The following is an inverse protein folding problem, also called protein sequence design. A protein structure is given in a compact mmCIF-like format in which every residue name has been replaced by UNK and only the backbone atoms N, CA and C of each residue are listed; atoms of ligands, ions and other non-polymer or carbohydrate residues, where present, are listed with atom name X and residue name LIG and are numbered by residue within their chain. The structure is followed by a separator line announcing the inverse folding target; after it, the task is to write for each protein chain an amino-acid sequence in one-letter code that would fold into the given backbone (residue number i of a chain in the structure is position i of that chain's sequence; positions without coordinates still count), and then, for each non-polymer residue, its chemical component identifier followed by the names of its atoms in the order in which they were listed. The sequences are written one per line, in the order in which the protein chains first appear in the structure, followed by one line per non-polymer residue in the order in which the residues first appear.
data_IF_064981364653
#
_entry.id   IF_064981364653
#
_cell.length_a   1.000
_cell.length_b   1.000
_cell.length_c   1.000
_cell.angle_alpha   90.00
_cell.angle_beta   90.00
_cell.angle_gamma   90.00
#
_symmetry.space_group_name_H-M   'P 1'
#
loop_
_entity.id
_entity.type
_entity.pdbx_description
1 polymer ?
#
# COMPACT_ATOMS: atom_id res chain seq x y z
N UNK A 1 -0.30 -8.29 -1.08
CA UNK A 1 -0.48 -7.11 -1.40
C UNK A 1 -2.38 -7.23 -1.07
N UNK A 2 -2.60 -5.81 -0.31
CA UNK A 2 -3.77 -5.16 -0.43
C UNK A 2 -4.70 -4.97 -1.88
N UNK A 3 -5.70 -5.39 -1.84
CA UNK A 3 -6.46 -4.72 -3.07
C UNK A 3 -6.88 -3.30 -3.52
N UNK A 4 -6.97 -2.53 -1.98
CA UNK A 4 -6.73 -0.48 -1.99
C UNK A 4 -6.24 -0.70 -0.89
N UNK A 5 -5.28 0.30 -0.88
CA UNK A 5 -4.47 0.99 -0.18
C UNK A 5 -4.93 1.65 1.43
N UNK A 6 -4.36 0.82 2.62
CA UNK A 6 -5.01 0.34 3.61
C UNK A 6 -5.47 2.22 4.33
N UNK A 7 -6.88 2.74 4.61
CA UNK A 7 -6.92 3.76 5.05
C UNK A 7 -5.86 3.91 6.33
N UNK A 8 -5.88 3.13 7.57
CA UNK A 8 -5.36 3.56 8.58
C UNK A 8 -3.48 3.49 7.87
N UNK A 9 -3.70 3.18 7.05
CA UNK A 9 -1.68 2.91 6.65
C UNK A 9 -1.38 4.64 6.28
N UNK A 10 -2.49 5.43 5.25
CA UNK A 10 -2.55 6.64 5.02
C UNK A 10 -2.90 7.61 6.13
N UNK A 11 -3.29 7.06 6.91
CA UNK A 11 -3.43 8.65 8.00
C UNK A 11 -2.26 8.48 9.06
N UNK A 12 -1.87 7.48 9.31
CA UNK A 12 -0.53 7.17 9.92
C UNK A 12 0.96 7.97 9.34
N UNK A 13 0.91 8.54 7.86
CA UNK A 13 0.88 9.48 7.28
C UNK A 13 1.64 10.80 8.25
N UNK A 14 2.41 11.28 8.14
CA UNK A 14 2.93 12.76 8.37
C UNK A 14 3.03 13.33 7.26
N UNK A 15 2.76 14.71 7.58
CA UNK A 15 3.26 15.87 6.22
C UNK A 15 4.21 15.76 5.63
N UNK A 16 4.37 15.69 4.18
CA UNK A 16 5.49 15.69 3.46
C UNK A 16 6.17 13.93 3.33
N UNK A 17 5.46 13.09 4.21
CA UNK A 17 5.50 11.53 4.34
C UNK A 17 5.35 10.87 2.77
N UNK A 18 6.31 10.07 3.01
CA UNK A 18 5.94 9.05 1.92
C UNK A 18 5.81 7.30 2.23
N UNK A 19 5.29 6.66 1.22
CA UNK A 19 4.41 5.30 1.41
C UNK A 19 4.80 4.60 -0.34
N UNK A 20 5.67 3.68 0.33
CA UNK A 20 5.64 2.76 -1.05
C UNK A 20 4.75 1.00 -0.56
N UNK A 21 3.99 1.16 -1.46
CA UNK A 21 2.61 -0.27 -1.02
C UNK A 21 3.18 -0.98 -2.40
N UNK A 22 3.11 -2.41 -2.28
CA UNK A 22 2.26 -2.95 -3.44
C UNK A 22 0.85 -3.07 -3.90
N UNK A 23 -0.24 -2.63 -4.62
CA UNK A 23 -1.25 -3.06 -4.55
C UNK A 23 -2.01 -3.45 -5.64
N UNK A 24 -3.18 -5.07 -5.34
CA UNK A 24 -3.12 -5.30 -6.50
C UNK A 24 -3.76 -6.82 -6.12
N UNK A 25 -4.33 -7.59 -6.88
CA UNK A 25 -4.62 -9.25 -6.46
C UNK A 25 -3.90 -9.47 -5.77
N UNK A 26 -4.39 -10.43 -4.67
CA UNK A 26 -3.88 -11.90 -4.16
C UNK A 26 -2.80 -12.54 -4.83
N UNK A 27 -1.66 -13.06 -4.62
CA UNK A 27 -0.73 -14.05 -5.93
C UNK A 27 -0.76 -13.75 -7.11
N UNK A 28 -1.35 -12.49 -7.64
CA UNK A 28 -0.93 -12.19 -9.14
C UNK A 28 0.06 -10.67 -9.25
N UNK A 29 0.55 -10.21 -10.42
CA UNK A 29 0.99 -9.05 -10.20
C UNK A 29 0.13 -7.97 -10.04
N UNK A 30 1.47 -7.21 -8.82
CA UNK A 30 1.08 -5.99 -8.13
C UNK A 30 1.66 -4.67 -8.91
N UNK A 31 0.99 -3.81 -8.48
CA UNK A 31 1.76 -2.28 -8.99
C UNK A 31 2.73 -2.07 -7.29
N UNK A 32 3.40 -1.34 -7.93
CA UNK A 32 4.13 -0.55 -6.45
C UNK A 32 3.46 0.56 -6.54
N UNK A 33 3.17 1.15 -5.66
CA UNK A 33 2.41 2.60 -5.35
C UNK A 33 3.33 3.63 -4.53
N UNK A 34 3.87 4.78 -5.08
CA UNK A 34 3.90 5.44 -4.11
C UNK A 34 3.40 6.40 -4.00
N UNK A 35 2.90 6.68 -2.76
CA UNK A 35 2.44 7.98 -1.88
C UNK A 35 3.10 9.38 -1.24
N UNK A 36 2.58 10.37 -1.83
CA UNK A 36 3.06 11.38 -0.99
C UNK A 36 1.81 12.56 -0.38
N UNK A 37 2.26 12.01 1.00
CA UNK A 37 1.14 13.37 2.07
C UNK A 37 1.96 14.75 1.89
N UNK A 38 0.91 15.58 1.47
CA UNK A 38 0.85 17.10 1.19
C UNK A 38 -0.07 17.58 2.14
N UNK A 39 -0.08 17.96 3.09
CA UNK A 39 -0.53 18.72 4.14
C UNK A 39 -1.89 17.26 4.18
N UNK A 40 -3.23 17.78 3.60
CA UNK A 40 -4.15 16.82 3.48
C UNK A 40 -4.54 16.01 2.62
N UNK A 41 -3.81 16.54 1.38
CA UNK A 41 -3.62 16.20 0.07
C UNK A 41 -2.86 14.19 -0.07
N UNK A 42 -3.43 13.93 -0.59
CA UNK A 42 -2.88 12.64 -0.82
C UNK A 42 -2.51 12.23 -2.41
N UNK A 43 -0.83 12.70 -3.01
CA UNK A 43 -0.71 12.19 -4.54
C UNK A 43 -0.09 10.63 -4.56
N UNK A 44 -0.92 10.39 -5.85
CA UNK A 44 -0.28 8.70 -6.19
C UNK A 44 0.20 8.45 -7.29
N UNK A 45 1.11 7.73 -7.07
CA UNK A 45 2.26 7.01 -8.63
C UNK A 45 2.46 6.01 -8.63
N UNK A 46 1.92 5.24 -10.06
CA UNK A 46 2.24 4.08 -10.11
C UNK A 46 3.86 4.16 -10.53
N UNK A 47 4.36 3.36 -9.94
CA UNK A 47 6.06 2.94 -10.15
C UNK A 47 6.36 1.78 -11.62
N UNK A 48 5.96 0.77 -11.05
CA UNK A 48 6.54 -0.30 -11.33
C UNK A 48 5.73 -2.00 -11.65
N UNK A 49 5.55 -2.70 -11.85
CA UNK A 49 4.82 -3.94 -11.80
C UNK A 49 5.89 -4.86 -10.50
N UNK A 50 5.57 -5.79 -9.90
CA UNK A 50 6.00 -6.56 -8.80
C UNK A 50 5.53 -7.44 -8.35
N UNK A 51 5.87 -8.38 -7.56
CA UNK A 51 5.30 -10.18 -7.01
C UNK A 51 5.83 -9.92 -5.71
N UNK A 52 4.95 -9.27 -4.86
CA UNK A 52 4.77 -9.68 -3.67
C UNK A 52 3.68 -10.80 -2.66
N UNK A 53 4.28 -11.49 -1.68
CA UNK A 53 3.97 -12.21 -1.12
C UNK A 53 2.15 -11.62 -0.53
N UNK A 54 1.39 -12.08 -0.20
CA UNK A 54 0.29 -11.75 0.43
C UNK A 54 0.32 -10.94 1.38
N UNK A 55 -0.38 -10.00 2.12
CA UNK A 55 -0.48 -9.23 2.98
C UNK A 55 -1.77 -9.62 4.03
N UNK A 56 -1.32 -10.28 4.76
CA UNK A 56 -2.13 -11.36 6.17
C UNK A 56 -2.39 -10.57 7.10
N UNK A 57 -3.88 -10.48 7.60
CA UNK A 57 -4.45 -10.10 8.66
C UNK A 57 -3.65 -10.89 9.56
N UNK A 58 -3.91 -10.21 10.99
CA UNK A 58 -2.95 -11.09 12.11
C UNK A 58 -3.86 -12.13 12.02
N UNK A 59 -5.60 -12.50 11.59
CA UNK A 59 -6.64 -13.58 12.26
C UNK A 59 -6.21 -14.58 11.33
N UNK A 60 -5.22 -14.14 10.29
CA UNK A 60 -4.88 -15.02 9.28
C UNK A 60 -3.30 -15.88 9.60
N UNK A 61 -2.53 -15.30 10.04
CA UNK A 61 -1.36 -15.89 10.81
C UNK A 61 -1.62 -16.33 11.88
N UNK A 62 -2.50 -16.69 12.90
CA UNK A 62 -2.53 -17.33 14.19
C UNK A 62 -3.45 -18.66 13.81
N UNK A 63 -4.02 -18.80 12.79
CA UNK A 63 -4.90 -20.31 12.37
C UNK A 63 -3.52 -21.11 12.09
#
# INVERSE_FOLDING_TARGET
SPQKIPTPLIDQLTDGGRMIIPVGEKRGIQKLVLLRKDKSEITKKEVMDVLFVPMVKDKELRA
#
